data_IF_306541670451
#
_entry.id   IF_306541670451
#
_cell.length_a   1.000
_cell.length_b   1.000
_cell.length_c   1.000
_cell.angle_alpha   90.00
_cell.angle_beta   90.00
_cell.angle_gamma   90.00
#
_symmetry.space_group_name_H-M   'P 1'
#
loop_
_entity.id
_entity.type
_entity.pdbx_description
1 polymer ?
#
# COMPACT_ATOMS: atom_id res chain seq x y z
N UNK A 1 -21.09 8.56 6.47
CA UNK A 1 -21.04 7.59 5.73
C UNK A 1 -22.00 8.22 4.57
N UNK A 2 -21.37 7.88 3.06
CA UNK A 2 -21.54 8.13 1.92
C UNK A 2 -22.81 8.24 1.53
N UNK A 3 -23.76 8.88 1.10
CA UNK A 3 -25.14 8.90 0.61
C UNK A 3 -25.19 7.94 -0.35
N UNK A 4 -26.14 7.42 -0.59
CA UNK A 4 -26.34 5.96 -1.37
C UNK A 4 -26.73 6.69 -2.77
N UNK A 5 -25.41 6.63 -3.23
CA UNK A 5 -25.59 7.49 -4.81
C UNK A 5 -25.75 6.42 -5.52
N UNK A 6 -26.15 5.80 -6.86
CA UNK A 6 -27.02 5.19 -7.10
C UNK A 6 -26.20 4.20 -7.57
N UNK A 7 -26.20 2.46 -6.87
CA UNK A 7 -25.51 1.33 -7.35
C UNK A 7 -23.81 2.03 -7.17
N UNK A 8 -23.04 2.56 -6.08
CA UNK A 8 -22.17 2.71 -5.60
C UNK A 8 -21.08 3.73 -6.87
N UNK A 9 -21.29 5.06 -7.04
CA UNK A 9 -20.72 5.92 -7.78
C UNK A 9 -19.21 5.52 -7.74
N UNK A 10 -18.55 5.55 -6.96
CA UNK A 10 -16.90 5.60 -7.37
C UNK A 10 -16.96 3.90 -7.94
N UNK A 11 -17.42 2.91 -7.23
CA UNK A 11 -17.55 1.85 -7.85
C UNK A 11 -17.35 1.22 -9.21
N UNK A 12 -18.76 2.61 -9.87
CA UNK A 12 -18.74 2.04 -11.48
C UNK A 12 -17.44 2.26 -12.14
N UNK A 13 -16.34 2.81 -11.37
CA UNK A 13 -15.37 2.75 -12.36
C UNK A 13 -14.49 1.29 -12.50
N UNK A 14 -15.00 0.59 -11.39
CA UNK A 14 -14.85 -0.98 -12.29
C UNK A 14 -15.83 -1.59 -13.20
N UNK A 15 -16.55 -0.96 -13.62
CA UNK A 15 -17.57 -1.72 -14.26
C UNK A 15 -16.50 -1.99 -15.63
N UNK A 16 -17.25 -3.15 -16.47
CA UNK A 16 -16.71 -3.64 -17.65
C UNK A 16 -17.37 -2.57 -18.85
N UNK A 17 -18.20 -2.00 -18.50
CA UNK A 17 -18.75 -0.69 -19.29
C UNK A 17 -18.33 0.38 -19.06
N UNK A 18 -18.87 2.25 -19.58
CA UNK A 18 -18.63 3.04 -19.18
C UNK A 18 -19.16 2.86 -17.91
N UNK A 19 -18.35 3.97 -16.90
CA UNK A 19 -18.60 4.74 -15.85
C UNK A 19 -19.86 5.52 -15.58
N UNK A 20 -20.84 5.04 -16.18
CA UNK A 20 -22.63 6.12 -16.10
C UNK A 20 -22.28 5.81 -17.79
N UNK A 21 -24.02 5.93 -17.79
CA UNK A 21 -24.55 6.23 -19.44
C UNK A 21 -24.47 7.67 -19.77
N UNK A 22 -24.03 8.64 -19.04
CA UNK A 22 -23.98 9.85 -19.30
C UNK A 22 -22.37 10.49 -18.83
N UNK A 23 -21.84 11.55 -19.44
CA UNK A 23 -20.89 11.99 -19.15
C UNK A 23 -20.66 12.88 -17.41
N UNK A 24 -22.13 13.83 -17.16
CA UNK A 24 -21.99 14.59 -15.91
C UNK A 24 -22.40 12.91 -14.77
N UNK A 25 -22.67 11.65 -15.19
CA UNK A 25 -22.11 10.78 -14.27
C UNK A 25 -21.01 10.08 -14.31
N UNK A 26 -20.07 10.09 -15.45
CA UNK A 26 -18.85 9.29 -15.07
C UNK A 26 -17.80 10.58 -14.29
N UNK A 27 -18.42 12.26 -14.73
CA UNK A 27 -18.01 13.11 -13.94
C UNK A 27 -17.84 13.01 -12.36
N UNK A 28 -18.90 12.34 -11.87
CA UNK A 28 -19.54 12.37 -10.78
C UNK A 28 -19.01 10.74 -9.87
N UNK A 29 -18.93 9.96 -10.47
CA UNK A 29 -17.64 8.52 -10.29
C UNK A 29 -16.30 8.96 -9.78
N UNK A 30 -16.20 9.83 -11.24
CA UNK A 30 -14.55 10.28 -11.09
C UNK A 30 -14.17 11.34 -9.31
N UNK A 31 -15.29 12.11 -9.67
CA UNK A 31 -15.06 12.54 -8.68
C UNK A 31 -15.16 12.18 -6.86
N UNK A 32 -16.40 11.16 -6.96
CA UNK A 32 -16.47 10.39 -6.11
C UNK A 32 -15.14 9.33 -5.33
N UNK A 33 -14.98 9.22 -6.00
CA UNK A 33 -13.66 7.92 -6.48
C UNK A 33 -12.47 9.13 -5.59
N UNK A 34 -12.21 10.30 -6.34
CA UNK A 34 -11.27 11.16 -5.50
C UNK A 34 -11.54 11.19 -4.39
N UNK A 35 -12.74 11.58 -3.70
CA UNK A 35 -13.36 12.20 -2.10
C UNK A 35 -13.00 11.02 -1.75
N UNK A 36 -13.38 9.57 -2.54
CA UNK A 36 -13.01 8.21 -0.86
C UNK A 36 -11.70 8.41 -0.69
N UNK A 37 -10.64 8.43 -1.67
CA UNK A 37 -9.19 8.27 -1.96
C UNK A 37 -8.65 9.60 -1.00
N UNK A 38 -9.11 10.69 -0.96
CA UNK A 38 -9.02 11.94 -0.37
C UNK A 38 -9.33 11.84 1.51
N UNK A 39 -10.65 10.84 1.84
CA UNK A 39 -11.21 10.79 3.02
C UNK A 39 -10.24 9.77 3.51
N UNK A 40 -9.11 8.99 3.32
CA UNK A 40 -8.61 8.19 4.07
C UNK A 40 -7.34 7.78 4.07
N UNK A 41 -6.16 7.54 4.68
CA UNK A 41 -4.93 7.48 5.32
C UNK A 41 -4.27 6.04 4.41
N UNK A 42 -2.76 6.04 4.07
CA UNK A 42 -2.48 5.18 3.20
C UNK A 42 -2.20 3.89 4.14
N UNK A 43 -2.61 4.37 5.38
CA UNK A 43 -3.27 3.09 6.41
C UNK A 43 -4.32 2.45 6.27
N UNK A 44 -5.27 3.08 6.15
CA UNK A 44 -6.80 2.44 5.52
C UNK A 44 -6.53 1.60 4.18
N UNK A 45 -6.14 2.06 3.38
CA UNK A 45 -5.45 1.88 2.06
C UNK A 45 -4.85 0.60 1.87
N UNK A 46 -3.76 0.55 2.94
CA UNK A 46 -3.20 -1.06 3.15
C UNK A 46 -4.04 -2.02 3.87
N UNK A 47 -4.63 -1.69 4.91
CA UNK A 47 -5.69 -2.67 5.48
C UNK A 47 -6.42 -3.18 4.40
N UNK A 48 -6.97 -1.81 3.62
CA UNK A 48 -8.31 -2.73 2.72
C UNK A 48 -7.79 -3.87 1.57
N UNK A 49 -6.32 -3.55 1.07
CA UNK A 49 -5.97 -4.10 0.53
C UNK A 49 -5.23 -5.55 0.95
N UNK A 50 -5.33 -5.88 1.99
CA UNK A 50 -4.52 -6.75 2.86
C UNK A 50 -6.43 -7.51 2.93
N UNK A 51 -7.08 -7.16 3.41
CA UNK A 51 -8.56 -7.69 4.15
C UNK A 51 -9.46 -8.41 2.58
N UNK A 52 -8.92 -7.27 1.38
CA UNK A 52 -10.04 -7.80 0.45
C UNK A 52 -9.30 -8.53 -1.15
N UNK A 53 -8.23 -8.06 -0.91
CA UNK A 53 -7.48 -8.67 -2.09
C UNK A 53 -7.87 -8.75 -3.53
N UNK A 54 -8.34 -9.91 -3.94
CA UNK A 54 -8.53 -10.44 -5.53
C UNK A 54 -10.01 -10.14 -5.36
N UNK A 55 -10.76 -10.18 -3.91
CA UNK A 55 -12.41 -9.47 -4.17
C UNK A 55 -12.21 -7.81 -4.23
N UNK A 56 -11.10 -7.38 -4.10
CA UNK A 56 -11.65 -5.33 -3.99
C UNK A 56 -12.31 -4.50 -4.91
N UNK A 57 -12.28 -5.33 -6.09
CA UNK A 57 -12.96 -4.64 -7.28
C UNK A 57 -14.58 -5.03 -6.64
N UNK A 58 -15.12 -6.17 -6.62
CA UNK A 58 -16.41 -6.63 -6.70
C UNK A 58 -17.16 -5.78 -5.22
N UNK A 59 -15.67 -5.84 -4.04
CA UNK A 59 -16.28 -5.31 -2.85
C UNK A 59 -16.29 -3.82 -3.03
N UNK A 60 -15.47 -2.75 -3.29
CA UNK A 60 -15.91 -1.51 -3.66
C UNK A 60 -17.02 -0.77 -4.78
N UNK A 61 -17.23 -2.11 -5.73
CA UNK A 61 -18.62 -1.81 -6.24
C UNK A 61 -19.81 -2.06 -5.59
N UNK A 62 -19.81 -2.55 -4.44
CA UNK A 62 -20.89 -2.58 -4.12
C UNK A 62 -21.85 -1.11 -3.68
N UNK A 63 -23.02 -1.11 -3.40
CA UNK A 63 -23.53 0.34 -2.75
C UNK A 63 -23.03 0.66 -1.31
N UNK A 64 -23.21 1.22 -1.42
CA UNK A 64 -22.45 1.80 0.10
C UNK A 64 -20.98 1.46 0.79
N UNK A 65 -19.90 1.01 -0.13
CA UNK A 65 -18.45 0.52 0.03
C UNK A 65 -17.69 1.52 0.83
N UNK A 66 -17.39 1.05 1.41
CA UNK A 66 -16.31 2.08 2.53
C UNK A 66 -15.75 3.10 1.83
N UNK A 67 -15.06 4.29 2.53
CA UNK A 67 -13.82 5.11 1.60
C UNK A 67 -12.69 4.23 1.38
N UNK A 68 -12.25 3.42 2.10
CA UNK A 68 -11.02 2.74 2.42
C UNK A 68 -11.02 1.19 1.33
N UNK A 69 -12.22 0.69 1.46
CA UNK A 69 -12.40 -0.42 0.55
C UNK A 69 -12.58 -0.09 -0.69
N UNK A 70 -12.50 1.36 -1.60
CA UNK A 70 -12.99 2.47 -2.52
C UNK A 70 -11.11 2.24 -3.10
N UNK A 71 -11.06 3.19 -2.04
CA UNK A 71 -9.48 3.34 -2.39
C UNK A 71 -8.20 2.30 -2.51
N UNK A 72 -8.56 1.28 -1.75
CA UNK A 72 -7.91 0.28 -2.04
C UNK A 72 -8.16 -0.76 -2.73
N UNK A 73 -9.22 -0.90 -3.80
CA UNK A 73 -9.46 -1.22 -4.94
C UNK A 73 -8.52 -0.23 -6.15
N UNK A 74 -9.02 1.22 -6.00
CA UNK A 74 -7.93 1.57 -6.86
C UNK A 74 -7.03 1.77 -7.14
N UNK A 75 -6.15 1.76 -5.97
CA UNK A 75 -4.60 1.57 -6.07
C UNK A 75 -4.27 0.22 -6.44
N UNK A 76 -5.21 -1.24 -5.85
CA UNK A 76 -4.63 -2.64 -6.79
C UNK A 76 -5.21 -2.75 -8.39
N UNK A 77 -6.05 -1.87 -8.86
CA UNK A 77 -6.48 -2.11 -9.69
C UNK A 77 -5.57 -1.11 -10.82
N UNK A 78 -4.59 0.12 -10.19
CA UNK A 78 -3.94 1.05 -10.90
C UNK A 78 -2.56 0.04 -10.99
N UNK A 79 -2.40 -0.71 -10.02
CA UNK A 79 -0.78 -1.29 -9.92
C UNK A 79 -1.13 -2.98 -11.05
N UNK A 80 -2.24 -3.18 -11.01
CA UNK A 80 -2.63 -4.52 -11.79
C UNK A 80 -2.45 -4.73 -13.05
N UNK A 81 -1.41 -5.39 -13.98
CA UNK A 81 -1.01 -5.64 -14.99
C UNK A 81 -2.25 -5.66 -15.83
N UNK A 82 -2.74 -4.71 -16.73
CA UNK A 82 -3.55 -4.27 -17.41
C UNK A 82 -5.02 -3.50 -17.07
N UNK A 83 -4.41 -3.53 -15.23
CA UNK A 83 -5.65 -2.68 -14.70
C UNK A 83 -6.11 -1.46 -15.44
N UNK A 84 -7.38 -1.32 -15.98
CA UNK A 84 -8.13 -0.11 -16.31
C UNK A 84 -9.30 0.18 -15.58
N UNK A 85 -9.49 1.45 -15.77
CA UNK A 85 -10.76 2.50 -15.19
C UNK A 85 -11.78 2.28 -15.90
N UNK A 86 -13.16 2.33 -16.01
CA UNK A 86 -14.22 2.68 -16.94
C UNK A 86 -13.94 4.30 -17.02
N UNK A 87 -14.64 4.45 -18.34
CA UNK A 87 -14.68 6.09 -18.58
C UNK A 87 -15.62 6.60 -18.66
N UNK A 88 -16.06 7.74 -19.40
CA UNK A 88 -17.23 8.08 -19.87
C UNK A 88 -17.88 7.78 -21.43
N UNK A 89 -19.11 7.62 -21.42
CA UNK A 89 -19.98 7.03 -22.62
C UNK A 89 -19.80 7.89 -24.36
N UNK A 90 -19.56 9.20 -23.92
CA UNK A 90 -19.07 9.93 -24.95
C UNK A 90 -17.57 10.50 -25.19
N UNK A 91 -17.50 10.98 -25.97
CA UNK A 91 -15.83 11.36 -26.18
C UNK A 91 -15.62 12.08 -24.63
N UNK A 92 -14.74 12.29 -23.58
CA UNK A 92 -14.38 12.81 -22.21
C UNK A 92 -13.67 13.92 -22.89
N UNK A 93 -14.62 14.84 -23.50
CA UNK A 93 -14.37 16.07 -23.96
C UNK A 93 -13.61 17.24 -23.19
N UNK A 94 -12.37 17.56 -23.29
CA UNK A 94 -11.03 17.85 -22.55
C UNK A 94 -10.35 16.88 -21.72
N UNK A 95 -10.42 15.59 -21.67
CA UNK A 95 -10.12 15.01 -20.45
C UNK A 95 -10.13 15.05 -19.24
N UNK A 96 -11.17 15.59 -18.61
CA UNK A 96 -11.88 15.75 -17.40
C UNK A 96 -12.08 13.92 -16.27
N UNK A 97 -13.03 13.66 -17.08
CA UNK A 97 -12.88 12.11 -16.32
C UNK A 97 -11.86 11.57 -16.46
N UNK A 98 -10.85 11.66 -17.12
CA UNK A 98 -9.58 10.75 -17.45
C UNK A 98 -8.41 11.02 -16.50
N UNK A 99 -8.29 12.70 -16.41
CA UNK A 99 -7.79 13.48 -15.42
C UNK A 99 -8.03 12.78 -13.86
N UNK A 100 -9.18 13.55 -13.47
CA UNK A 100 -9.44 13.13 -12.03
C UNK A 100 -9.24 11.47 -12.03
N UNK A 101 -9.87 10.70 -12.93
CA UNK A 101 -9.48 8.95 -12.19
C UNK A 101 -8.01 8.67 -12.39
N UNK A 102 -7.22 9.29 -12.93
CA UNK A 102 -5.90 9.34 -13.08
C UNK A 102 -5.11 9.94 -11.80
N UNK A 103 -5.41 11.27 -11.25
CA UNK A 103 -5.03 11.84 -9.94
C UNK A 103 -5.37 10.91 -8.90
N UNK A 104 -6.66 10.17 -8.55
CA UNK A 104 -7.07 9.06 -7.86
C UNK A 104 -6.38 8.12 -7.89
N UNK A 105 -6.00 7.55 -8.49
CA UNK A 105 -5.16 6.41 -8.69
C UNK A 105 -4.10 6.63 -8.05
N UNK A 106 -3.60 7.85 -9.03
CA UNK A 106 -2.01 8.05 -8.39
C UNK A 106 -1.65 8.59 -6.93
N UNK A 107 -2.89 9.15 -6.11
CA UNK A 107 -3.33 9.18 -5.21
C UNK A 107 -3.18 7.88 -4.05
N UNK A 108 -3.95 7.51 -4.39
CA UNK A 108 -4.13 6.16 -3.63
C UNK A 108 -2.98 5.06 -3.89
N UNK A 109 -2.20 5.25 -4.82
CA UNK A 109 -0.81 4.28 -4.75
C UNK A 109 0.50 4.84 -3.63
N UNK A 110 0.10 6.02 -4.04
CA UNK A 110 1.41 6.96 -3.66
C UNK A 110 0.90 7.00 -2.02
N UNK A 111 -0.02 6.94 -1.68
CA UNK A 111 -0.57 6.92 -0.10
C UNK A 111 0.11 5.71 0.02
N UNK A 112 -0.56 4.83 -0.53
CA UNK A 112 -0.69 2.93 0.22
C UNK A 112 1.41 2.71 0.17
N UNK A 113 1.57 3.33 -1.06
CA UNK A 113 3.13 2.46 -0.89
C UNK A 113 4.72 3.39 -0.13
N UNK A 114 3.80 5.34 0.39
CA UNK A 114 4.87 5.51 1.42
C UNK A 114 4.69 4.98 2.32
N UNK A 115 3.27 5.08 2.93
CA UNK A 115 2.90 4.11 3.83
C UNK A 115 4.04 2.66 4.60
N UNK A 116 3.56 1.93 3.22
CA UNK A 116 4.82 0.48 3.28
C UNK A 116 5.88 0.64 3.88
N UNK A 117 6.74 1.61 2.64
CA UNK A 117 8.03 1.98 2.87
C UNK A 117 8.60 2.26 4.46
N UNK A 118 7.57 3.20 4.76
CA UNK A 118 8.04 3.78 6.40
C UNK A 118 7.50 2.77 7.16
N UNK A 119 6.65 1.79 7.22
CA UNK A 119 6.49 0.95 8.24
C UNK A 119 7.70 -0.10 7.92
N UNK A 120 8.12 -0.86 6.81
CA UNK A 120 9.07 -1.46 6.21
C UNK A 120 10.75 -1.01 7.21
N UNK A 121 11.07 0.27 6.92
CA UNK A 121 11.60 0.81 7.91
C UNK A 121 11.62 0.79 9.21
N UNK A 122 10.83 1.23 9.78
CA UNK A 122 10.29 1.28 11.20
C UNK A 122 10.58 -0.53 11.65
N UNK A 123 10.03 -1.43 11.12
CA UNK A 123 10.56 -2.84 11.22
C UNK A 123 12.27 -2.86 10.97
N UNK A 124 12.88 -2.70 10.23
CA UNK A 124 14.17 -2.66 9.94
C UNK A 124 14.97 -2.07 11.10
N UNK A 125 14.40 -0.25 11.47
CA UNK A 125 15.45 0.30 12.67
C UNK A 125 14.78 -0.70 13.78
N UNK A 126 13.73 -1.32 14.23
CA UNK A 126 13.21 -1.92 15.37
C UNK A 126 14.37 -3.92 15.33
N UNK A 127 14.63 -4.32 14.56
CA UNK A 127 15.46 -5.41 14.24
C UNK A 127 17.05 -4.95 14.49
N UNK A 128 16.95 -3.62 14.02
CA UNK A 128 18.91 -3.18 13.76
C UNK A 128 19.18 -2.99 15.51
N UNK A 129 17.93 -2.66 16.36
CA UNK A 129 18.48 -2.06 17.52
C UNK A 129 18.48 -2.89 18.35
N UNK A 130 17.52 -4.52 18.05
CA UNK A 130 17.67 -5.43 18.83
C UNK A 130 19.01 -6.25 18.58
N UNK A 131 19.70 -5.73 17.09
CA UNK A 131 20.94 -6.57 16.76
C UNK A 131 22.10 -5.41 17.59
N UNK A 132 21.73 -4.50 18.06
CA UNK A 132 22.61 -3.69 18.40
C UNK A 132 23.11 -3.84 19.97
N UNK A 133 21.80 -3.85 20.31
CA UNK A 133 22.00 -4.48 21.81
C UNK A 133 22.40 -6.26 22.48
N UNK A 134 21.96 -7.11 21.31
CA UNK A 134 22.94 -7.88 21.43
C UNK A 134 24.49 -8.46 21.04
N UNK A 135 24.90 -7.41 20.05
CA UNK A 135 26.02 -7.07 19.48
C UNK A 135 27.03 -5.99 21.26
N UNK A 136 26.13 -5.74 21.73
CA UNK A 136 27.08 -5.01 23.13
C UNK A 136 27.78 -6.02 23.48
N UNK A 137 28.59 -6.39 23.03
CA UNK A 137 30.26 -6.82 23.01
C UNK A 137 30.35 -5.81 24.44
N UNK A 138 30.17 -6.33 25.64
CA UNK A 138 30.17 -5.83 26.88
C UNK A 138 31.19 -4.85 26.95
N UNK A 139 31.05 -3.48 27.04
CA UNK A 139 32.30 -2.52 27.36
C UNK A 139 33.03 -2.44 28.23
N UNK A 140 32.04 -3.74 29.06
CA UNK A 140 33.52 -4.99 29.89
C UNK A 140 34.10 -5.67 29.20
N UNK A 141 34.83 -4.99 28.47
CA UNK A 141 36.61 -5.54 28.47
C UNK A 141 36.63 -4.50 29.64
N UNK A 142 36.39 -5.37 31.28
CA UNK A 142 37.44 -5.08 32.43
C UNK A 142 37.87 -5.28 31.60
N UNK A 143 39.49 -4.62 31.88
CA UNK A 143 40.93 -4.66 31.38
C UNK A 143 41.34 -6.12 31.71
N UNK A 144 40.90 -7.37 32.67
CA UNK A 144 41.43 -8.18 33.20
C UNK A 144 40.72 -9.31 32.12
N UNK A 145 39.06 -9.38 31.77
CA UNK A 145 38.55 -10.33 31.61
C UNK A 145 39.44 -11.94 29.87
N UNK A 146 39.82 -12.21 30.42
CA UNK A 146 41.23 -12.90 29.12
C UNK A 146 40.35 -13.12 28.09
N UNK A 147 40.74 -12.84 27.35
CA UNK A 147 40.14 -12.86 25.78
C UNK A 147 40.49 -14.47 25.23
N UNK A 148 39.53 -15.38 25.26
CA UNK A 148 39.84 -16.13 24.81
C UNK A 148 39.96 -16.60 23.38
N UNK A 149 41.31 -17.02 23.02
CA UNK A 149 41.51 -17.21 21.91
C UNK A 149 42.08 -18.81 22.20
N UNK A 150 41.44 -19.45 21.16
CA UNK A 150 41.67 -20.68 21.23
C UNK A 150 43.00 -20.86 20.20
N UNK A 151 43.87 -21.05 21.23
CA UNK A 151 45.60 -21.33 20.82
C UNK A 151 45.75 -22.46 21.29
N UNK A 152 44.99 -23.61 19.99
CA UNK A 152 45.61 -24.62 19.76
C UNK A 152 47.20 -25.08 19.77
N UNK A 153 47.88 -24.94 20.98
CA UNK A 153 49.33 -25.29 20.44
C UNK A 153 49.34 -27.20 20.79
N UNK A 154 49.23 -27.89 19.43
CA UNK A 154 49.89 -29.13 19.24
C UNK A 154 51.24 -29.15 20.07
N UNK A 155 51.76 -29.65 20.74
CA UNK A 155 52.69 -29.84 21.52
C UNK A 155 53.76 -30.66 20.59
N UNK A 156 54.64 -29.70 20.28
CA UNK A 156 55.85 -30.29 19.84
C UNK A 156 56.87 -31.56 20.80
N UNK A 157 56.61 -32.93 20.63
CA UNK A 157 57.64 -33.49 21.51
C UNK A 157 58.85 -33.22 21.05
N UNK A 158 59.57 -33.16 22.20
CA UNK A 158 61.16 -32.92 21.76
C UNK A 158 62.00 -34.41 21.60
N UNK A 159 62.81 -34.40 21.24
CA UNK A 159 63.63 -35.34 20.48
C UNK A 159 64.09 -36.38 22.45
N UNK A 160 64.17 -37.42 21.94
CA UNK A 160 65.66 -38.30 22.41
C UNK A 160 65.84 -38.90 20.84
#
# INVERSE_FOLDING_TARGET
ERTAAGDGEAGKLFATANAGDTADKAKKVAADAAKAVGAVTGADILQAIVKNGASAAADAAKAKAKDGTIAGAIALRAMAKGGKFANASAADNEGIVTSAVKGAALSAVTKALDTLTVAIRKTMDLGLKEVKDAMKINNAINANDTIVTSDKKTSEAKSE
#
